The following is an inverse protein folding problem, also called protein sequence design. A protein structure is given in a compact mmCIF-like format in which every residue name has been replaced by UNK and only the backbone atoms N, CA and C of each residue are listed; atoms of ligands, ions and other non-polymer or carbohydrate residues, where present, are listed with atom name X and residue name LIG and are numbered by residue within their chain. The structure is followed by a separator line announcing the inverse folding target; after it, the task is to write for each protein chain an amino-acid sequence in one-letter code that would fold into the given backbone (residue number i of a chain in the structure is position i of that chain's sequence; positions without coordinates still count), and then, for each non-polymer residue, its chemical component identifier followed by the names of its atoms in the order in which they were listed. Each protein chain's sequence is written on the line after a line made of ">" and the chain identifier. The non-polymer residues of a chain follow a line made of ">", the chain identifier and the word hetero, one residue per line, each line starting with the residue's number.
data_IF_413935047032
#
_entry.id   IF_413935047032
#
_cell.length_a   1.000
_cell.length_b   1.000
_cell.length_c   1.000
_cell.angle_alpha   90.00
_cell.angle_beta   90.00
_cell.angle_gamma   90.00
#
_symmetry.space_group_name_H-M   'P 1'
#
loop_
_entity.id
_entity.type
_entity.pdbx_description
1 polymer ?
#
# COMPACT_ATOMS: atom_id res chain seq x y z
N UNK A 1 2.03 5.19 -12.42
CA UNK A 1 2.73 3.14 -12.84
C UNK A 1 3.89 2.89 -12.29
N UNK A 2 4.19 1.65 -11.68
CA UNK A 2 5.08 1.24 -11.55
C UNK A 2 5.01 0.88 -9.80
N UNK A 3 4.21 1.01 -9.16
CA UNK A 3 4.41 0.98 -7.36
C UNK A 3 4.68 -0.38 -6.88
N UNK A 4 3.27 -1.11 -7.44
CA UNK A 4 3.21 -2.69 -7.04
C UNK A 4 4.56 -2.98 -8.01
N UNK A 5 5.16 -2.77 -8.84
CA UNK A 5 6.66 -3.20 -9.05
C UNK A 5 7.38 -3.38 -7.95
N UNK A 6 7.69 -2.27 -7.97
CA UNK A 6 8.45 -1.35 -6.76
C UNK A 6 8.33 -2.89 -5.22
N UNK A 7 6.81 -2.44 -4.81
CA UNK A 7 6.43 -3.19 -3.85
C UNK A 7 7.06 -4.66 -3.66
N UNK A 8 6.59 -5.80 -4.59
CA UNK A 8 7.17 -7.21 -5.15
C UNK A 8 8.45 -7.25 -4.77
N UNK A 9 9.31 -6.18 -5.64
CA UNK A 9 10.91 -6.46 -5.63
C UNK A 9 11.53 -5.97 -4.31
N UNK A 10 10.68 -5.65 -3.39
CA UNK A 10 11.84 -5.02 -2.18
C UNK A 10 10.96 -5.98 -1.08
N UNK A 11 10.07 -6.75 -1.16
CA UNK A 11 8.95 -7.57 0.06
C UNK A 11 8.55 -9.19 -0.60
N UNK A 12 8.40 -9.22 -1.81
CA UNK A 12 8.52 -10.44 -2.03
C UNK A 12 9.48 -11.27 -2.66
N UNK A 13 10.68 -10.14 -3.04
CA UNK A 13 11.80 -11.28 -3.84
C UNK A 13 13.13 -11.23 -2.43
N UNK A 14 13.51 -12.49 -2.24
CA UNK A 14 12.64 -13.82 -2.92
C UNK A 14 11.75 -14.13 -2.03
N UNK A 15 10.37 -14.56 -2.68
CA UNK A 15 9.21 -15.03 -1.75
C UNK A 15 9.52 -15.54 -0.54
N UNK A 16 8.88 -14.59 0.41
CA UNK A 16 8.89 -14.85 1.62
C UNK A 16 8.64 -16.55 2.00
N UNK A 17 9.28 -17.26 2.72
CA UNK A 17 8.74 -17.84 3.25
C UNK A 17 7.69 -18.04 5.00
N UNK A 18 6.75 -18.87 4.78
CA UNK A 18 5.93 -18.40 5.83
C UNK A 18 5.17 -19.52 6.09
N UNK A 19 4.65 -19.68 7.37
CA UNK A 19 4.06 -20.72 7.90
C UNK A 19 2.55 -21.09 7.37
N UNK A 20 2.15 -19.62 6.95
CA UNK A 20 0.41 -19.52 6.84
C UNK A 20 0.62 -18.55 5.75
N UNK A 21 -0.90 -18.29 4.98
CA UNK A 21 -1.36 -16.97 4.51
C UNK A 21 -1.76 -15.69 5.56
N UNK A 22 -2.04 -16.13 7.25
CA UNK A 22 -2.58 -15.52 7.80
C UNK A 22 -0.74 -14.42 8.85
N UNK A 23 -0.06 -15.22 8.52
CA UNK A 23 1.49 -14.68 8.76
C UNK A 23 1.84 -13.45 7.37
N UNK A 24 1.53 -14.14 6.06
CA UNK A 24 2.19 -13.35 4.62
C UNK A 24 0.83 -12.51 4.90
N UNK A 25 -0.15 -12.00 5.46
CA UNK A 25 -1.27 -11.63 5.50
C UNK A 25 -0.45 -9.78 6.40
N UNK A 26 -0.54 -10.68 7.60
CA UNK A 26 0.98 -9.59 8.52
C UNK A 26 1.65 -8.89 8.30
N UNK A 27 2.67 -9.39 7.66
CA UNK A 27 3.99 -9.32 6.59
C UNK A 27 3.12 -7.71 5.82
N UNK A 28 2.46 -8.18 4.78
CA UNK A 28 1.79 -7.10 4.06
C UNK A 28 1.51 -5.95 4.36
N UNK A 29 0.53 -5.96 5.60
CA UNK A 29 0.10 -5.05 6.46
C UNK A 29 1.32 -4.36 7.03
N UNK A 30 1.84 -4.59 7.71
CA UNK A 30 3.26 -3.98 8.19
C UNK A 30 3.86 -3.19 6.86
N UNK A 31 4.29 -3.67 5.76
CA UNK A 31 4.71 -3.28 4.72
C UNK A 31 4.46 -2.14 3.82
N UNK A 32 2.75 -2.25 3.98
CA UNK A 32 1.82 -1.22 3.55
C UNK A 32 1.86 -0.12 4.57
N UNK A 33 2.36 0.11 5.79
CA UNK A 33 2.40 0.97 7.11
C UNK A 33 3.41 1.87 6.89
N UNK A 34 4.77 0.82 6.65
CA UNK A 34 5.79 1.05 6.14
C UNK A 34 5.71 2.27 4.91
N UNK A 35 5.04 1.84 3.82
CA UNK A 35 4.89 2.87 2.80
C UNK A 35 4.58 3.53 2.72
N UNK A 36 3.52 4.18 3.55
CA UNK A 36 2.99 5.13 4.00
C UNK A 36 3.67 6.51 4.55
N UNK A 37 4.56 5.95 5.27
CA UNK A 37 6.13 6.83 5.65
C UNK A 37 7.28 6.54 4.74
N UNK A 38 6.97 6.49 3.58
CA UNK A 38 8.09 6.70 2.17
C UNK A 38 7.97 7.71 1.43
N UNK A 39 8.57 8.47 0.95
CA UNK A 39 9.01 9.18 0.14
C UNK A 39 9.42 8.70 -1.05
N UNK A 40 8.19 9.01 -2.41
CA UNK A 40 8.54 8.89 -3.17
C UNK A 40 9.47 9.52 -4.36
N UNK A 41 11.12 9.19 -5.02
CA UNK A 41 11.79 9.99 -5.28
C UNK A 41 12.47 11.62 -4.59
N UNK A 42 11.86 12.41 -5.56
CA UNK A 42 12.60 13.18 -5.04
C UNK A 42 11.75 14.09 -4.07
N UNK A 43 10.39 13.72 -4.32
CA UNK A 43 9.35 14.33 -3.09
C UNK A 43 9.40 14.78 -1.99
N UNK A 44 9.24 15.91 -1.37
CA UNK A 44 9.75 16.27 -0.15
C UNK A 44 9.14 15.64 0.97
N UNK A 45 7.47 15.03 0.40
CA UNK A 45 6.74 14.74 1.70
C UNK A 45 6.49 12.96 1.21
N UNK A 46 6.24 12.13 2.28
CA UNK A 46 5.89 10.70 2.49
C UNK A 46 4.99 10.74 1.75
N UNK A 47 4.12 9.69 1.43
CA UNK A 47 3.08 9.43 0.71
C UNK A 47 1.60 9.75 1.24
N UNK A 48 1.86 9.04 2.25
CA UNK A 48 0.73 9.69 3.42
C UNK A 48 0.25 11.02 3.25
N UNK A 49 1.09 12.10 3.42
CA UNK A 49 0.90 13.35 3.06
C UNK A 49 0.28 13.76 2.49
N UNK A 50 0.96 13.30 1.04
CA UNK A 50 0.02 13.47 -0.32
C UNK A 50 -1.12 13.32 -0.37
N UNK A 51 -1.21 11.68 0.33
CA UNK A 51 -2.80 10.74 0.25
C UNK A 51 -3.79 11.87 1.16
N UNK A 52 -3.42 12.00 2.25
CA UNK A 52 -4.29 13.59 2.71
C UNK A 52 -4.55 14.27 2.04
N UNK A 53 -4.15 15.25 1.41
CA UNK A 53 -4.35 16.10 0.32
C UNK A 53 -5.20 15.66 -0.76
N UNK A 54 -5.33 14.81 -1.09
CA UNK A 54 -5.85 14.13 -2.40
C UNK A 54 -6.94 13.64 -1.67
N UNK A 55 -7.23 12.60 -0.61
CA UNK A 55 -8.12 12.24 -0.50
C UNK A 55 -9.80 13.23 -0.26
N UNK A 56 -9.68 14.05 0.57
CA UNK A 56 -11.15 15.32 0.08
C UNK A 56 -11.30 15.37 -1.21
N UNK A 57 -10.56 15.19 -2.50
CA UNK A 57 -10.98 15.22 -3.72
C UNK A 57 -11.68 13.98 -4.19
N UNK A 58 -11.66 13.04 -3.95
CA UNK A 58 -12.47 11.50 -4.33
C UNK A 58 -13.86 11.59 -4.08
N UNK A 59 -14.15 11.11 -4.87
CA UNK A 59 -15.84 10.73 -5.17
C UNK A 59 -15.96 10.24 -3.53
N UNK A 60 -17.55 10.59 -2.79
CA UNK A 60 -17.76 9.37 -2.08
C UNK A 60 -17.96 8.10 -2.16
N UNK A 61 -18.31 6.91 -1.43
CA UNK A 61 -18.10 5.60 -1.81
C UNK A 61 -19.82 5.37 -2.25
N UNK A 62 -19.59 4.63 -3.28
CA UNK A 62 -21.31 4.06 -3.61
C UNK A 62 -22.25 3.89 -2.16
N UNK A 63 -23.32 4.24 -2.55
CA UNK A 63 -24.16 4.08 -0.96
C UNK A 63 -24.63 1.87 -1.43
N UNK A 64 -24.84 1.89 -2.67
CA UNK A 64 -25.08 0.63 -2.70
C UNK A 64 -23.82 -0.35 -2.57
N UNK A 65 -23.84 -1.22 -1.75
CA UNK A 65 -22.55 -2.34 -1.99
C UNK A 65 -22.35 -3.33 -3.22
N UNK A 66 -21.01 -3.32 -3.15
CA UNK A 66 -20.48 -4.45 -4.12
C UNK A 66 -21.17 -5.75 -4.14
N UNK A 67 -21.98 -6.27 -5.25
CA UNK A 67 -22.91 -7.93 -5.31
C UNK A 67 -21.35 -8.89 -5.00
N UNK A 68 -22.23 -9.98 -3.73
CA UNK A 68 -21.16 -10.76 -3.97
C UNK A 68 -21.84 -12.07 -4.14
#
# INVERSE_FOLDING_TARGET
>A
EGQIGWFRRNHMVPVPEVASLAQLNAMIEQWDEEDERRRIGSRPRPVSEYFAVERPLLQPLPDEPFET
#
